data_IF_876828038554
#
_entry.id   IF_876828038554
#
_cell.length_a   1.000
_cell.length_b   1.000
_cell.length_c   1.000
_cell.angle_alpha   90.00
_cell.angle_beta   90.00
_cell.angle_gamma   90.00
#
_symmetry.space_group_name_H-M   'P 1'
#
loop_
_entity.id
_entity.type
_entity.pdbx_description
1 polymer ?
#
# COMPACT_ATOMS: atom_id res chain seq x y z
N UNK A 1 -0.72 13.82 -3.76
CA UNK A 1 -2.02 14.12 -3.64
C UNK A 1 -2.32 13.33 -3.16
N UNK A 2 -3.65 13.12 -2.14
CA UNK A 2 -4.65 12.26 -1.52
C UNK A 2 -4.61 11.15 -2.40
N UNK A 3 -4.39 9.59 -1.26
CA UNK A 3 -5.02 8.59 -2.35
C UNK A 3 -5.81 7.84 -1.00
N UNK A 4 -6.83 7.49 -2.14
CA UNK A 4 -7.73 6.62 -1.55
C UNK A 4 -7.67 4.72 -1.97
N UNK A 5 -7.20 3.90 -0.86
CA UNK A 5 -6.84 2.70 -0.75
C UNK A 5 -8.06 1.91 -0.10
N UNK A 6 -8.74 0.71 -1.59
CA UNK A 6 -9.63 -0.32 -0.71
C UNK A 6 -8.55 -1.43 -1.25
N UNK A 7 -8.73 -2.47 -0.10
CA UNK A 7 -7.85 -3.96 0.04
C UNK A 7 -8.63 -4.82 1.08
N UNK A 8 -7.85 -6.03 0.62
CA UNK A 8 -8.36 -7.16 1.65
C UNK A 8 -7.52 -7.28 2.53
N UNK A 9 -7.72 -7.99 3.70
CA UNK A 9 -7.42 -8.26 5.21
C UNK A 9 -5.55 -8.60 5.05
N UNK A 10 -5.54 -9.64 3.77
CA UNK A 10 -4.41 -9.54 3.79
C UNK A 10 -3.12 -8.41 3.51
N UNK A 11 -2.94 -7.14 3.04
CA UNK A 11 -2.98 -5.99 3.19
C UNK A 11 -3.72 -4.67 4.70
N UNK A 12 -4.72 -4.59 4.91
CA UNK A 12 -5.13 -4.40 5.72
C UNK A 12 -4.73 -4.63 7.16
N UNK A 13 -4.51 -5.47 7.45
CA UNK A 13 -3.99 -6.12 8.14
C UNK A 13 -2.79 -5.53 8.90
N UNK A 14 -1.21 -5.84 8.24
CA UNK A 14 -0.14 -4.95 8.16
C UNK A 14 -0.28 -4.01 8.32
N UNK A 15 -0.55 -3.46 7.51
CA UNK A 15 -0.63 -1.41 7.33
C UNK A 15 -1.25 -1.13 8.85
N UNK A 16 -2.04 -1.55 9.50
CA UNK A 16 -2.88 -1.02 11.16
C UNK A 16 -1.72 -2.38 12.16
N UNK A 17 -1.22 -2.99 11.64
CA UNK A 17 -0.40 -3.87 13.16
C UNK A 17 1.11 -3.23 12.32
N UNK A 18 1.57 -2.76 11.45
CA UNK A 18 3.09 -2.21 11.45
C UNK A 18 3.22 -1.10 11.08
N UNK A 19 3.29 0.27 12.04
CA UNK A 19 3.11 1.62 11.72
C UNK A 19 4.48 1.93 10.39
N UNK A 20 5.35 1.07 10.27
CA UNK A 20 7.04 1.23 9.52
C UNK A 20 6.51 1.16 8.07
N UNK A 21 5.56 -0.26 7.83
CA UNK A 21 4.86 -0.54 6.38
C UNK A 21 3.76 0.82 5.97
N UNK A 22 3.22 1.53 7.37
CA UNK A 22 2.37 2.36 6.54
C UNK A 22 3.45 3.37 6.28
N UNK A 23 4.02 3.99 7.09
CA UNK A 23 4.87 5.23 6.86
C UNK A 23 5.80 4.89 5.35
N UNK A 24 6.11 3.92 5.28
CA UNK A 24 6.69 3.29 4.05
C UNK A 24 6.10 3.79 2.74
N UNK A 25 4.63 3.07 2.78
CA UNK A 25 3.79 3.57 1.68
C UNK A 25 3.18 5.33 1.62
N UNK A 26 2.74 5.62 2.59
CA UNK A 26 2.89 7.02 2.68
C UNK A 26 3.70 7.62 2.42
N UNK A 27 5.20 7.59 2.29
CA UNK A 27 6.48 8.06 1.43
C UNK A 27 6.12 8.29 -0.28
N UNK A 28 6.43 6.99 -0.43
CA UNK A 28 6.19 6.48 -1.71
C UNK A 28 4.77 7.20 -2.42
N UNK A 29 3.76 7.41 -1.82
CA UNK A 29 2.56 7.64 -2.59
C UNK A 29 2.01 8.70 -2.64
N UNK A 30 2.60 9.82 -1.58
CA UNK A 30 2.34 11.39 -1.15
C UNK A 30 2.90 12.05 -2.53
N UNK A 31 3.82 11.73 -3.76
CA UNK A 31 3.47 12.10 -5.13
C UNK A 31 2.78 12.90 -5.51
N UNK A 32 2.69 13.86 -6.52
CA UNK A 32 1.67 14.57 -7.34
C UNK A 32 1.21 13.49 -8.42
N UNK A 33 2.22 12.64 -8.94
CA UNK A 33 1.85 11.49 -9.58
C UNK A 33 1.52 10.16 -9.47
N UNK A 34 0.66 9.47 -9.60
CA UNK A 34 0.31 7.94 -8.91
C UNK A 34 1.62 7.11 -9.47
N UNK A 35 2.21 6.23 -8.64
CA UNK A 35 3.37 5.38 -9.07
C UNK A 35 2.75 4.74 -10.58
N UNK A 36 3.77 4.08 -10.76
CA UNK A 36 3.79 3.02 -12.09
C UNK A 36 3.19 1.80 -11.89
N UNK A 37 2.59 1.48 -12.57
CA UNK A 37 1.63 -0.23 -12.30
C UNK A 37 2.78 -1.70 -12.06
N UNK A 38 3.90 -1.24 -11.93
CA UNK A 38 5.33 -1.87 -11.16
C UNK A 38 5.29 -1.90 -10.04
N UNK A 39 5.50 -0.61 -9.99
CA UNK A 39 5.80 -0.25 -8.36
C UNK A 39 4.70 -0.16 -7.57
N UNK A 40 3.58 -0.09 -8.08
CA UNK A 40 1.91 0.40 -6.75
C UNK A 40 2.26 -1.93 -7.13
N UNK A 41 2.39 -2.37 -7.79
CA UNK A 41 2.33 -3.83 -7.08
C UNK A 41 3.30 -4.26 -6.07
N UNK A 42 4.82 -3.62 -6.45
CA UNK A 42 5.99 -3.94 -5.39
C UNK A 42 5.69 -3.38 -4.63
N UNK A 43 4.99 -2.16 -4.25
CA UNK A 43 4.72 -1.50 -2.80
C UNK A 43 3.55 -2.09 -1.88
N UNK A 44 2.72 -3.20 -3.07
CA UNK A 44 1.54 -4.03 -2.49
C UNK A 44 2.10 -5.34 -2.18
N UNK A 45 2.96 -5.57 -2.31
CA UNK A 45 3.70 -7.19 -1.88
C UNK A 45 4.54 -6.46 -0.98
N UNK A 46 5.24 -5.51 -0.28
CA UNK A 46 5.98 -5.29 1.09
C UNK A 46 5.94 -6.73 2.03
N UNK A 47 6.99 -6.92 2.09
CA UNK A 47 6.40 -8.51 3.62
C UNK A 47 6.09 -7.78 4.38
N UNK A 48 5.96 -8.49 5.81
CA UNK A 48 5.78 -7.94 7.10
C UNK A 48 5.95 -9.36 7.33
N UNK A 49 6.85 -9.77 8.28
CA UNK A 49 6.83 -10.57 9.13
C UNK A 49 5.59 -11.26 10.00
N UNK A 50 5.16 -12.18 10.14
CA UNK A 50 3.64 -13.07 10.76
C UNK A 50 1.87 -12.57 9.07
N UNK A 51 2.66 -11.71 8.47
CA UNK A 51 1.60 -11.32 7.67
C UNK A 51 1.76 -12.02 6.38
N UNK A 52 1.03 -13.02 6.08
CA UNK A 52 1.31 -13.84 4.57
C UNK A 52 0.30 -13.90 3.67
N UNK A 53 -1.18 -13.78 4.24
CA UNK A 53 -2.22 -13.89 3.45
C UNK A 53 -2.40 -13.04 2.45
N UNK A 54 -3.46 -13.57 1.41
CA UNK A 54 -3.09 -12.68 -0.03
C UNK A 54 -3.86 -11.51 -0.39
N UNK A 55 -2.97 -10.99 -0.75
CA UNK A 55 -3.17 -9.38 -1.03
C UNK A 55 -4.28 -8.30 -2.31
N UNK A 56 -4.95 -8.28 -2.54
CA UNK A 56 -5.80 -7.29 -3.09
C UNK A 56 -6.02 -6.26 -2.88
N UNK A 57 -5.10 -5.35 -3.73
CA UNK A 57 -5.75 -4.00 -3.65
C UNK A 57 -6.01 -3.09 -4.71
N UNK A 58 -6.70 -2.14 -4.82
CA UNK A 58 -7.03 -1.28 -5.68
C UNK A 58 -6.80 0.11 -4.77
N UNK A 59 -6.64 1.35 -5.95
CA UNK A 59 -6.18 2.98 -5.46
C UNK A 59 -6.44 3.60 -6.39
N UNK A 60 -7.01 4.85 -6.06
CA UNK A 60 -7.43 6.08 -6.67
C UNK A 60 -6.82 7.12 -6.11
N UNK A 61 -5.92 8.12 -7.13
CA UNK A 61 -5.25 8.96 -6.73
C UNK A 61 -5.61 10.31 -6.98
N UNK A 62 -5.79 11.12 -6.12
CA UNK A 62 -6.21 12.84 -6.73
C UNK A 62 -5.41 13.44 -7.73
N UNK A 63 -5.78 13.97 -8.66
CA UNK A 63 -4.87 14.73 -9.45
C UNK A 63 -4.82 15.97 -9.65
#
# INVERSE_FOLDING_TARGET
GDTLLMCTGGLADPLRGEPELCAYLTGRWSGPTPPGLAEFLADSQVRVKGYADDRTAAAVWEA
#
